data_IF_349740370244
#
_entry.id   IF_349740370244
#
_cell.length_a   1.000
_cell.length_b   1.000
_cell.length_c   1.000
_cell.angle_alpha   90.00
_cell.angle_beta   90.00
_cell.angle_gamma   90.00
#
_symmetry.space_group_name_H-M   'P 1'
#
loop_
_entity.id
_entity.type
_entity.pdbx_description
1 polymer ?
#
# COMPACT_ATOMS: atom_id res chain seq x y z
N UNK A 1 53.98 31.70 -36.84
CA UNK A 1 53.09 31.15 -35.40
C UNK A 1 52.21 31.80 -35.91
N UNK A 2 51.40 32.56 -36.89
CA UNK A 2 49.98 32.64 -37.08
C UNK A 2 49.04 31.17 -37.12
N UNK A 3 49.93 30.11 -37.70
CA UNK A 3 48.88 28.44 -38.18
C UNK A 3 48.48 27.86 -37.24
N UNK A 4 49.25 28.45 -35.64
CA UNK A 4 48.73 27.41 -34.65
C UNK A 4 47.30 27.81 -33.60
N UNK A 5 46.76 28.99 -34.17
CA UNK A 5 45.34 29.54 -33.97
C UNK A 5 44.43 28.60 -34.49
N UNK A 6 43.75 27.55 -33.60
CA UNK A 6 42.44 27.11 -34.39
C UNK A 6 41.33 28.31 -34.99
N UNK A 7 41.43 28.35 -36.29
CA UNK A 7 40.67 28.90 -37.21
C UNK A 7 38.86 28.87 -37.16
N UNK A 8 38.38 27.78 -36.13
CA UNK A 8 37.10 27.57 -35.82
C UNK A 8 36.48 27.86 -34.74
N UNK A 9 37.74 28.39 -33.36
CA UNK A 9 37.15 29.06 -32.49
C UNK A 9 36.30 30.11 -32.35
N UNK A 10 35.04 29.87 -31.92
CA UNK A 10 34.05 30.90 -32.27
C UNK A 10 33.16 31.13 -33.36
N UNK A 11 33.38 29.87 -34.02
CA UNK A 11 32.43 29.61 -35.23
C UNK A 11 31.39 28.87 -34.52
N UNK A 12 29.91 29.04 -35.14
CA UNK A 12 28.70 28.48 -34.77
C UNK A 12 28.73 27.08 -35.40
N UNK A 13 28.38 25.80 -34.71
CA UNK A 13 28.72 24.52 -35.43
C UNK A 13 27.63 24.48 -36.30
N UNK A 14 27.86 23.40 -37.61
CA UNK A 14 26.88 23.52 -38.29
C UNK A 14 25.39 22.37 -37.77
N UNK A 15 25.58 22.08 -36.69
CA UNK A 15 24.84 21.28 -35.59
C UNK A 15 24.08 21.79 -34.75
N UNK A 16 24.08 23.55 -34.52
CA UNK A 16 23.07 24.20 -33.72
C UNK A 16 22.05 24.04 -33.86
N UNK A 17 21.31 24.19 -32.57
CA UNK A 17 19.77 23.78 -32.79
C UNK A 17 19.38 25.37 -33.34
N UNK A 18 18.05 25.63 -33.79
CA UNK A 18 17.62 26.88 -34.65
C UNK A 18 16.59 27.30 -33.25
N UNK A 19 17.77 28.81 -33.01
CA UNK A 19 16.74 29.41 -31.73
C UNK A 19 15.80 29.56 -31.54
N UNK A 20 14.69 29.28 -32.38
CA UNK A 20 13.34 30.14 -31.91
C UNK A 20 13.05 28.29 -31.74
N UNK A 21 13.47 27.20 -32.41
CA UNK A 21 13.08 25.51 -31.32
C UNK A 21 13.71 25.83 -30.38
N UNK A 22 14.89 26.22 -29.27
CA UNK A 22 15.13 26.47 -28.43
C UNK A 22 14.35 26.92 -27.21
N UNK A 23 14.16 28.08 -27.72
CA UNK A 23 13.37 29.10 -26.79
C UNK A 23 12.06 28.55 -26.59
N UNK A 24 11.08 28.02 -28.21
CA UNK A 24 10.00 27.21 -27.93
C UNK A 24 10.39 26.35 -26.61
N UNK A 25 10.91 25.38 -27.01
CA UNK A 25 11.41 24.30 -25.74
C UNK A 25 11.28 24.82 -24.43
N UNK A 26 12.46 26.10 -23.98
CA UNK A 26 12.35 26.46 -22.79
C UNK A 26 11.07 27.18 -22.37
N UNK A 27 10.68 27.65 -22.83
CA UNK A 27 9.30 28.27 -22.70
C UNK A 27 8.28 26.84 -21.98
N UNK A 28 7.93 26.23 -22.85
CA UNK A 28 6.57 25.09 -22.68
C UNK A 28 7.75 24.62 -21.57
N UNK A 29 8.96 24.16 -20.90
CA UNK A 29 9.61 23.79 -20.16
C UNK A 29 9.17 24.64 -18.28
N UNK A 30 9.30 26.39 -18.86
CA UNK A 30 9.70 27.45 -17.86
C UNK A 30 7.61 26.89 -17.31
N UNK A 31 6.68 26.87 -18.37
CA UNK A 31 5.14 27.31 -17.78
C UNK A 31 4.74 25.91 -17.31
N UNK A 32 4.97 24.57 -17.80
CA UNK A 32 4.82 23.05 -17.62
C UNK A 32 5.02 22.25 -17.00
N UNK A 33 6.84 22.74 -17.11
CA UNK A 33 7.63 21.48 -16.64
C UNK A 33 8.93 22.14 -15.67
N UNK A 34 8.82 22.70 -15.08
CA UNK A 34 9.70 24.05 -14.57
C UNK A 34 10.12 22.94 -13.23
N UNK A 35 9.84 22.07 -12.80
CA UNK A 35 10.43 21.28 -11.78
C UNK A 35 10.47 19.43 -11.95
N UNK A 36 10.84 19.41 -13.64
CA UNK A 36 11.14 18.62 -14.31
C UNK A 36 12.76 18.42 -14.63
N UNK A 37 13.01 17.26 -14.47
CA UNK A 37 14.69 16.76 -14.30
C UNK A 37 14.92 16.79 -16.39
N UNK A 38 15.72 16.80 -16.70
CA UNK A 38 15.87 16.98 -18.05
C UNK A 38 15.77 15.86 -19.30
N UNK A 39 15.65 14.47 -18.29
CA UNK A 39 15.10 13.24 -18.72
C UNK A 39 13.46 13.55 -19.20
N UNK A 40 12.90 13.56 -17.70
CA UNK A 40 11.61 13.83 -17.78
C UNK A 40 11.21 14.62 -18.73
N UNK A 41 11.59 15.95 -18.78
CA UNK A 41 11.28 17.08 -19.49
C UNK A 41 11.61 16.72 -20.96
N UNK A 42 12.61 16.24 -21.55
CA UNK A 42 12.73 15.64 -23.03
C UNK A 42 11.69 14.78 -23.24
N UNK A 43 11.40 13.88 -22.74
CA UNK A 43 10.00 12.67 -22.89
C UNK A 43 8.57 13.23 -23.25
N UNK A 44 8.51 14.28 -21.63
CA UNK A 44 6.92 15.08 -22.13
C UNK A 44 7.38 15.81 -23.80
N UNK A 45 8.59 16.41 -23.96
CA UNK A 45 8.34 17.76 -25.03
C UNK A 45 8.00 16.67 -26.04
N UNK A 46 8.58 15.65 -26.73
CA UNK A 46 8.69 14.69 -27.70
C UNK A 46 7.19 13.80 -27.37
N UNK A 47 6.25 13.59 -25.71
CA UNK A 47 5.24 13.05 -25.84
C UNK A 47 3.81 13.86 -26.61
N UNK A 48 4.56 14.78 -25.60
CA UNK A 48 3.07 15.89 -25.61
C UNK A 48 2.91 17.17 -26.82
N UNK A 49 4.54 17.61 -27.27
CA UNK A 49 4.59 19.02 -28.32
C UNK A 49 5.33 18.42 -29.50
N UNK A 50 5.70 16.67 -29.29
CA UNK A 50 6.45 16.52 -31.10
C UNK A 50 7.40 17.28 -30.83
N UNK A 51 8.23 17.54 -29.93
CA UNK A 51 9.90 18.27 -30.33
C UNK A 51 10.60 17.30 -29.67
N UNK A 52 11.05 16.71 -30.76
CA UNK A 52 12.36 16.06 -30.38
C UNK A 52 14.23 16.29 -30.12
N UNK A 53 14.57 16.66 -29.08
CA UNK A 53 15.99 17.07 -28.78
C UNK A 53 16.66 15.80 -27.67
N UNK A 54 17.75 16.19 -28.15
CA UNK A 54 18.92 15.09 -27.44
C UNK A 54 18.96 15.61 -25.70
N UNK A 55 18.79 14.68 -25.01
CA UNK A 55 18.96 14.34 -23.80
C UNK A 55 19.79 15.35 -23.33
N UNK A 56 21.07 15.29 -23.77
CA UNK A 56 22.76 15.88 -23.45
C UNK A 56 21.81 17.91 -23.68
N UNK A 57 22.05 17.80 -24.85
CA UNK A 57 21.66 18.86 -25.65
C UNK A 57 20.39 19.55 -24.56
N UNK A 58 19.40 19.15 -24.32
CA UNK A 58 18.15 20.04 -23.23
C UNK A 58 18.78 20.24 -21.71
N UNK A 59 19.93 19.27 -21.38
CA UNK A 59 20.33 19.42 -20.29
C UNK A 59 20.81 20.47 -20.07
N UNK A 60 22.05 20.72 -21.05
CA UNK A 60 23.12 22.09 -21.05
C UNK A 60 22.01 23.18 -21.41
N UNK A 61 21.29 23.44 -22.01
CA UNK A 61 19.95 24.65 -22.43
C UNK A 61 19.31 24.38 -20.96
N UNK A 62 18.93 23.70 -20.48
CA UNK A 62 18.18 23.86 -18.74
C UNK A 62 19.51 24.15 -17.91
N UNK A 63 20.57 24.20 -17.83
CA UNK A 63 21.51 24.84 -16.87
C UNK A 63 21.76 25.94 -17.46
N UNK A 64 22.79 26.38 -18.96
CA UNK A 64 22.37 27.44 -18.93
C UNK A 64 21.39 28.40 -18.71
N UNK A 65 20.47 27.97 -18.80
CA UNK A 65 18.77 28.93 -18.44
C UNK A 65 18.75 28.97 -16.72
N UNK A 66 19.32 28.39 -16.06
CA UNK A 66 18.77 28.54 -14.71
C UNK A 66 18.06 27.36 -14.38
N UNK A 67 17.25 26.73 -15.37
CA UNK A 67 15.98 25.78 -15.20
C UNK A 67 16.40 24.38 -14.49
N UNK A 68 17.74 23.96 -14.71
CA UNK A 68 18.58 23.02 -14.00
C UNK A 68 19.70 23.19 -13.13
N UNK A 69 19.67 23.05 -11.87
CA UNK A 69 20.78 22.76 -11.28
C UNK A 69 21.40 21.11 -10.89
N UNK A 70 22.05 20.90 -11.78
CA UNK A 70 22.87 19.58 -11.13
C UNK A 70 23.46 19.36 -9.75
N UNK A 71 22.58 18.29 -9.36
CA UNK A 71 23.27 17.86 -7.76
C UNK A 71 24.98 17.75 -7.77
N UNK A 72 25.00 18.64 -6.53
CA UNK A 72 26.62 18.19 -6.35
C UNK A 72 26.97 16.95 -6.00
N UNK A 73 28.02 16.76 -6.81
CA UNK A 73 28.45 14.97 -6.04
C UNK A 73 28.30 15.08 -4.35
N UNK A 74 27.48 14.28 -4.11
CA UNK A 74 27.47 13.82 -2.96
C UNK A 74 28.70 13.02 -2.72
N UNK A 75 29.18 12.97 -1.31
CA UNK A 75 30.43 11.57 -0.97
C UNK A 75 30.06 10.64 -1.58
N UNK A 76 30.49 9.61 -2.10
CA UNK A 76 30.38 8.82 -3.01
C UNK A 76 30.15 8.12 -1.27
N UNK A 77 28.80 7.09 -1.09
CA UNK A 77 28.28 5.89 -0.41
C UNK A 77 29.05 4.98 -0.76
N UNK A 78 29.71 4.00 -0.56
CA UNK A 78 30.51 3.23 -0.48
C UNK A 78 29.16 1.53 -0.21
N UNK A 79 28.79 1.01 -1.45
CA UNK A 79 27.83 0.50 -1.79
C UNK A 79 28.44 -0.36 -2.50
N UNK A 80 29.13 -1.91 -1.27
CA UNK A 80 29.03 -3.39 -2.51
C UNK A 80 28.24 -3.52 -3.21
N UNK A 81 28.01 -3.82 -4.46
CA UNK A 81 27.19 -4.48 -5.43
C UNK A 81 26.97 -5.87 -4.96
N UNK A 82 25.18 -5.84 -5.08
CA UNK A 82 25.31 -7.23 -4.99
C UNK A 82 24.72 -7.94 -6.09
N UNK A 83 25.32 -8.79 -6.56
CA UNK A 83 24.60 -9.97 -7.61
C UNK A 83 22.88 -9.87 -7.62
N UNK A 84 22.59 -10.08 -8.98
CA UNK A 84 21.40 -9.80 -9.40
C UNK A 84 20.91 -11.93 -9.48
N UNK A 85 19.49 -11.49 -9.43
CA UNK A 85 19.27 -13.02 -9.44
C UNK A 85 18.95 -13.23 -10.85
N UNK A 86 19.31 -14.51 -10.95
CA UNK A 86 19.18 -15.32 -12.65
C UNK A 86 18.19 -14.51 -14.08
N UNK A 87 16.92 -15.22 -12.73
CA UNK A 87 15.29 -16.06 -13.60
C UNK A 87 14.50 -14.76 -12.79
N UNK A 88 13.72 -14.06 -13.82
CA UNK A 88 12.88 -13.50 -13.57
C UNK A 88 11.71 -14.20 -12.59
N UNK A 89 10.91 -14.04 -11.47
CA UNK A 89 10.39 -14.37 -10.39
C UNK A 89 10.84 -14.99 -9.54
N UNK A 90 12.42 -15.24 -9.43
CA UNK A 90 13.26 -16.02 -8.63
C UNK A 90 13.38 -15.39 -7.21
N UNK A 91 13.29 -14.05 -6.98
CA UNK A 91 13.08 -13.17 -5.97
C UNK A 91 12.35 -11.86 -6.26
N UNK A 92 11.12 -11.42 -5.74
CA UNK A 92 10.60 -10.22 -5.85
C UNK A 92 10.46 -9.55 -4.64
N UNK A 93 11.46 -8.27 -4.69
CA UNK A 93 11.20 -6.96 -3.73
C UNK A 93 10.47 -6.60 -3.12
N UNK A 94 9.61 -6.56 -2.26
CA UNK A 94 8.85 -5.88 -1.85
C UNK A 94 9.06 -4.97 -0.89
N UNK A 95 8.33 -4.26 -0.84
CA UNK A 95 8.28 -2.76 0.25
C UNK A 95 7.27 -1.57 -0.13
N UNK A 96 6.96 -1.38 1.44
CA UNK A 96 6.03 0.33 1.21
C UNK A 96 6.44 1.27 0.92
N UNK A 97 6.38 2.66 0.38
CA UNK A 97 6.83 3.58 0.63
C UNK A 97 6.05 4.73 0.52
N UNK A 98 5.88 5.42 1.68
CA UNK A 98 4.85 6.86 2.44
C UNK A 98 5.03 8.08 1.83
N UNK A 99 4.61 8.57 1.25
CA UNK A 99 4.99 9.63 0.09
C UNK A 99 3.57 10.52 -0.22
N UNK A 100 4.36 12.07 -0.32
CA UNK A 100 2.97 12.83 -0.92
C UNK A 100 2.80 12.04 -2.22
N UNK A 101 2.20 11.14 -2.98
CA UNK A 101 2.14 11.20 -4.45
C UNK A 101 1.25 12.02 -4.76
N UNK A 102 0.28 12.94 -4.09
CA UNK A 102 -0.54 13.80 -4.74
C UNK A 102 -0.17 14.96 -4.74
N UNK A 103 1.45 15.47 -3.60
CA UNK A 103 1.47 16.01 -3.65
C UNK A 103 0.36 17.04 -2.99
N UNK A 104 -0.23 18.01 -2.85
CA UNK A 104 -1.35 18.98 -2.12
C UNK A 104 -2.81 19.08 -2.25
N UNK A 105 -2.81 18.00 -3.62
CA UNK A 105 -4.28 17.73 -4.01
C UNK A 105 -4.88 16.32 -3.21
N UNK A 106 -4.44 15.72 -2.63
CA UNK A 106 -4.79 14.40 -1.57
C UNK A 106 -3.85 14.48 -0.44
N UNK A 107 -4.27 13.72 0.71
CA UNK A 107 -3.75 13.61 2.07
C UNK A 107 -2.38 12.36 0.81
N UNK A 108 -1.24 12.25 2.18
CA UNK A 108 0.09 11.35 1.93
C UNK A 108 -0.92 9.51 1.94
N UNK A 109 0.26 9.30 1.58
CA UNK A 109 -0.60 7.25 1.09
C UNK A 109 0.47 6.75 1.01
N UNK A 110 0.38 5.55 0.98
CA UNK A 110 1.52 4.76 0.96
C UNK A 110 1.38 3.85 -0.70
N UNK A 111 2.27 3.77 -1.29
CA UNK A 111 2.45 3.49 -2.41
C UNK A 111 3.00 1.61 -2.03
N UNK A 112 2.57 0.24 -2.49
CA UNK A 112 3.01 -0.69 -2.01
C UNK A 112 3.53 -1.12 -3.07
N UNK A 113 4.98 -1.39 -3.45
CA UNK A 113 6.12 -1.66 -4.42
C UNK A 113 6.93 -2.90 -4.57
N UNK A 114 6.44 -3.59 -5.73
CA UNK A 114 7.30 -5.50 -5.61
C UNK A 114 7.88 -5.25 -7.01
N UNK A 115 9.08 -5.55 -6.82
CA UNK A 115 10.20 -5.03 -7.58
C UNK A 115 10.97 -6.76 -7.91
N UNK A 116 10.88 -7.47 -9.18
CA UNK A 116 12.00 -8.38 -9.44
C UNK A 116 13.35 -7.99 -9.77
N UNK A 117 14.04 -8.79 -8.35
CA UNK A 117 15.38 -8.44 -8.70
C UNK A 117 15.99 -8.54 -9.76
N UNK A 118 16.06 -9.86 -10.53
CA UNK A 118 16.60 -10.05 -11.90
C UNK A 118 16.76 -9.10 -12.85
N UNK A 119 15.03 -8.09 -12.95
CA UNK A 119 15.01 -7.57 -14.16
C UNK A 119 14.74 -6.25 -13.92
N UNK A 120 14.30 -5.54 -12.33
CA UNK A 120 14.46 -4.73 -12.09
C UNK A 120 13.12 -3.77 -12.53
N UNK A 121 11.83 -5.21 -12.77
CA UNK A 121 10.44 -4.57 -13.49
C UNK A 121 9.91 -4.30 -12.57
N UNK A 122 9.00 -3.33 -12.35
CA UNK A 122 7.64 -3.11 -11.11
C UNK A 122 6.81 -4.00 -11.73
N UNK A 123 6.57 -5.16 -10.69
CA UNK A 123 5.87 -6.40 -10.85
C UNK A 123 4.15 -6.13 -10.37
N UNK A 124 4.43 -5.31 -9.64
CA UNK A 124 2.72 -4.95 -8.86
C UNK A 124 3.07 -3.41 -8.31
N UNK A 125 2.57 -2.29 -8.37
CA UNK A 125 1.88 -1.44 -7.47
C UNK A 125 0.69 -0.78 -7.19
N UNK A 126 0.70 -0.33 -6.36
CA UNK A 126 -0.65 -0.55 -5.50
C UNK A 126 -0.58 0.70 -4.65
N UNK A 127 -1.72 1.81 -4.31
CA UNK A 127 -2.12 2.59 -3.69
C UNK A 127 -2.66 2.18 -2.77
N UNK A 128 -2.80 2.58 -1.09
CA UNK A 128 -3.52 1.89 -0.26
C UNK A 128 -3.32 3.54 0.95
N UNK A 129 -4.38 3.43 1.65
CA UNK A 129 -3.80 4.34 3.22
C UNK A 129 -2.90 4.40 3.88
N UNK A 130 -3.04 2.93 3.88
CA UNK A 130 -1.59 2.78 5.26
C UNK A 130 -1.30 1.03 4.81
N UNK A 131 -0.29 0.78 4.98
CA UNK A 131 0.22 -0.59 5.15
C UNK A 131 -0.82 -1.65 6.57
N UNK A 132 -1.13 -2.68 6.11
CA UNK A 132 -1.27 -3.21 6.89
C UNK A 132 -1.37 -4.54 6.19
N UNK A 133 -1.76 -5.94 6.83
CA UNK A 133 -1.23 -7.40 6.44
C UNK A 133 -2.70 -7.67 5.23
N UNK A 134 -3.89 -6.45 5.60
CA UNK A 134 -4.57 -7.05 4.48
C UNK A 134 -5.19 -6.16 2.82
N UNK A 135 -3.74 -5.20 3.45
CA UNK A 135 -3.70 -4.50 1.99
C UNK A 135 -2.11 -4.90 1.26
N UNK A 136 -1.59 -5.99 1.76
CA UNK A 136 -0.08 -6.79 1.20
C UNK A 136 -1.05 -7.90 1.01
N UNK A 137 -1.81 -8.37 1.58
CA UNK A 137 -2.62 -9.56 0.88
C UNK A 137 -3.60 -9.07 -0.15
N UNK A 138 -4.08 -8.27 -0.64
CA UNK A 138 -5.17 -7.53 -1.72
C UNK A 138 -3.48 -7.36 -3.01
N UNK A 139 -2.77 -6.72 -2.17
CA UNK A 139 -1.46 -6.72 -3.34
C UNK A 139 -0.84 -7.54 -4.05
N UNK A 140 -0.23 -8.59 -2.86
CA UNK A 140 -0.07 -9.47 -2.98
C UNK A 140 -0.69 -10.72 -4.35
N UNK A 141 -1.84 -11.13 -3.91
CA UNK A 141 -3.19 -11.27 -4.41
C UNK A 141 -3.04 -10.87 -6.14
N UNK A 142 -3.08 -9.82 -6.38
CA UNK A 142 -3.06 -9.15 -7.52
C UNK A 142 -2.12 -9.07 -8.39
N UNK A 143 -0.84 -9.58 -7.50
CA UNK A 143 0.37 -10.01 -8.14
C UNK A 143 0.81 -11.44 -8.59
N UNK A 144 -0.39 -12.21 -8.01
CA UNK A 144 -0.08 -13.65 -8.21
C UNK A 144 -1.17 -14.26 -9.15
N UNK A 145 -2.16 -13.63 -9.70
CA UNK A 145 -2.95 -13.17 -10.50
C UNK A 145 -2.55 -13.17 -12.01
N UNK A 146 -1.52 -12.44 -11.65
CA UNK A 146 -0.83 -11.75 -13.14
C UNK A 146 0.28 -12.50 -13.70
N UNK A 147 1.03 -12.71 -12.70
CA UNK A 147 2.57 -13.27 -12.93
C UNK A 147 2.83 -14.61 -12.40
N UNK A 148 1.66 -15.38 -11.45
CA UNK A 148 1.74 -16.65 -10.83
C UNK A 148 2.69 -16.55 -9.60
N UNK A 149 3.22 -17.61 -8.62
CA UNK A 149 3.49 -18.10 -7.59
C UNK A 149 5.21 -17.77 -7.88
N UNK A 150 6.06 -16.57 -7.31
CA UNK A 150 7.26 -16.25 -7.28
C UNK A 150 7.74 -17.02 -6.69
N UNK A 151 9.20 -17.39 -6.65
CA UNK A 151 9.95 -18.54 -5.64
C UNK A 151 10.40 -18.15 -4.52
N UNK A 152 10.50 -16.58 -3.95
CA UNK A 152 10.95 -16.05 -2.82
C UNK A 152 10.49 -14.15 -2.94
N UNK A 153 9.38 -13.54 -1.80
CA UNK A 153 9.63 -12.48 -1.54
C UNK A 153 10.59 -12.54 -0.30
N UNK A 154 10.64 -11.07 -0.94
CA UNK A 154 11.98 -10.58 0.11
C UNK A 154 11.56 -9.38 0.72
N UNK A 155 11.19 -9.15 1.61
CA UNK A 155 10.25 -7.78 2.52
C UNK A 155 11.93 -7.50 3.68
N UNK A 156 11.32 -5.78 4.50
CA UNK A 156 11.84 -5.94 5.64
C UNK A 156 11.72 -6.73 6.83
N UNK A 157 12.12 -6.35 7.73
CA UNK A 157 11.45 -6.85 8.97
C UNK A 157 9.95 -5.90 9.83
N UNK A 158 9.55 -5.55 9.09
CA UNK A 158 8.15 -4.88 9.34
C UNK A 158 7.26 -5.61 9.93
N UNK A 159 6.43 -5.74 10.75
CA UNK A 159 5.48 -6.74 11.41
C UNK A 159 4.59 -7.32 10.93
N UNK A 160 4.53 -6.97 9.55
CA UNK A 160 3.51 -8.05 8.68
C UNK A 160 4.42 -9.00 8.44
N UNK A 161 6.05 -8.90 7.83
CA UNK A 161 6.64 -9.91 7.62
C UNK A 161 7.21 -11.08 8.42
N UNK A 162 7.68 -10.41 9.84
CA UNK A 162 7.98 -11.00 10.94
C UNK A 162 7.72 -10.40 12.36
N UNK A 163 7.28 -12.00 12.73
CA UNK A 163 7.16 -11.96 14.32
C UNK A 163 8.25 -11.27 15.17
N UNK A 164 8.34 -9.78 15.78
CA UNK A 164 9.72 -9.22 16.35
C UNK A 164 9.72 -9.93 17.92
N UNK A 165 8.78 -10.39 18.13
CA UNK A 165 8.56 -10.79 19.61
C UNK A 165 9.33 -11.41 19.87
N UNK A 166 10.50 -11.81 20.78
CA UNK A 166 11.61 -13.00 20.92
C UNK A 166 10.51 -13.85 22.16
N UNK A 167 9.98 -13.70 22.43
CA UNK A 167 8.82 -14.47 24.09
C UNK A 167 7.52 -14.80 23.45
N UNK A 168 7.27 -14.80 22.13
CA UNK A 168 6.21 -15.18 21.48
C UNK A 168 6.52 -16.60 21.83
N UNK A 169 5.27 -17.19 22.86
CA UNK A 169 5.69 -18.41 23.08
C UNK A 169 3.91 -19.13 22.57
N UNK A 170 3.28 -19.26 21.87
CA UNK A 170 1.83 -19.16 21.24
C UNK A 170 2.30 -18.74 19.86
N UNK A 171 1.41 -19.89 19.24
CA UNK A 171 0.87 -19.81 17.31
C UNK A 171 2.72 -20.28 16.67
N UNK A 172 1.97 -20.70 15.40
CA UNK A 172 2.89 -21.39 14.35
C UNK A 172 4.27 -21.19 14.18
N UNK A 173 4.58 -19.65 14.95
CA UNK A 173 6.13 -19.17 14.52
C UNK A 173 5.18 -17.80 13.28
N UNK A 174 5.01 -18.16 12.60
CA UNK A 174 4.22 -17.08 11.34
C UNK A 174 3.91 -16.18 11.80
N UNK A 175 3.51 -15.03 10.68
CA UNK A 175 2.48 -14.01 10.69
C UNK A 175 1.51 -14.53 9.89
N UNK A 176 0.48 -13.27 9.84
CA UNK A 176 -0.78 -13.65 8.87
C UNK A 176 -0.36 -13.86 6.85
N UNK A 177 0.33 -12.90 7.47
CA UNK A 177 1.47 -12.57 5.99
C UNK A 177 1.96 -14.27 5.27
N UNK A 178 3.03 -14.55 6.54
CA UNK A 178 4.00 -15.82 6.69
C UNK A 178 3.22 -16.96 6.25
N UNK A 179 2.11 -16.77 6.94
CA UNK A 179 0.93 -18.20 7.04
C UNK A 179 0.67 -18.42 5.28
N UNK A 180 0.39 -17.56 5.07
CA UNK A 180 0.03 -17.34 3.80
C UNK A 180 0.64 -17.46 2.40
N UNK A 181 1.89 -17.16 2.74
CA UNK A 181 3.03 -17.40 1.67
C UNK A 181 3.58 -18.91 1.86
N UNK A 182 3.53 -19.57 2.77
CA UNK A 182 3.76 -20.91 3.49
C UNK A 182 2.89 -22.07 2.71
N UNK A 183 1.47 -21.54 2.88
CA UNK A 183 0.62 -22.34 2.57
C UNK A 183 0.57 -22.29 0.46
N UNK A 184 1.38 -21.12 0.25
CA UNK A 184 1.16 -21.02 -0.88
C UNK A 184 2.35 -21.56 -1.66
N UNK A 185 3.40 -22.28 -0.46
CA UNK A 185 4.62 -22.32 -1.08
C UNK A 185 5.31 -21.48 -1.90
N UNK A 186 5.44 -20.67 -1.11
CA UNK A 186 6.17 -18.91 -1.30
C UNK A 186 7.25 -19.12 -0.64
N UNK A 187 8.68 -19.01 -0.76
CA UNK A 187 9.82 -18.51 0.44
C UNK A 187 9.46 -17.20 0.97
N UNK A 188 9.88 -16.84 2.22
CA UNK A 188 9.90 -15.15 2.86
C UNK A 188 11.10 -15.15 2.98
N UNK A 189 11.96 -13.98 3.28
CA UNK A 189 13.45 -13.54 3.50
C UNK A 189 13.33 -12.18 3.96
N UNK A 190 13.35 -11.87 5.23
CA UNK A 190 13.61 -10.54 5.49
C UNK A 190 14.66 -9.64 5.55
N UNK A 191 14.97 -8.80 4.95
CA UNK A 191 16.19 -8.35 4.70
C UNK A 191 16.70 -7.58 6.56
N UNK A 192 18.17 -8.72 6.11
CA UNK A 192 18.89 -7.44 7.40
C UNK A 192 18.95 -6.23 7.69
N UNK A 193 19.15 -5.72 6.37
CA UNK A 193 19.57 -4.23 6.11
C UNK A 193 18.88 -3.84 5.03
N UNK A 194 18.77 -2.20 5.29
CA UNK A 194 18.06 -1.40 4.66
C UNK A 194 18.84 -1.45 3.24
N UNK A 195 20.30 -1.43 2.99
CA UNK A 195 21.12 -1.84 1.56
C UNK A 195 20.65 -2.95 1.33
N UNK A 196 20.36 -4.04 1.59
CA UNK A 196 20.22 -5.61 1.28
C UNK A 196 18.48 -5.05 0.27
N UNK A 197 18.06 -4.46 0.07
CA UNK A 197 16.74 -4.08 -0.67
C UNK A 197 17.03 -2.73 -1.95
N UNK A 198 18.41 -3.14 -1.99
CA UNK A 198 18.60 -1.56 -3.27
C UNK A 198 17.83 -1.62 -4.44
N UNK A 199 16.94 -2.64 -4.95
CA UNK A 199 16.67 -2.85 -6.28
C UNK A 199 15.35 -1.95 -5.81
N UNK A 200 14.11 -2.10 -4.97
CA UNK A 200 12.82 -1.47 -4.45
C UNK A 200 13.20 0.06 -4.16
N UNK A 201 14.27 0.27 -3.33
CA UNK A 201 14.87 1.18 -2.53
C UNK A 201 15.01 2.36 -4.36
N UNK A 202 15.79 1.90 -5.45
CA UNK A 202 16.32 2.47 -6.30
C UNK A 202 14.32 2.87 -7.04
N UNK A 203 14.02 2.17 -7.12
CA UNK A 203 12.81 2.08 -7.71
C UNK A 203 11.57 3.38 -7.07
N UNK A 204 11.83 3.31 -5.46
CA UNK A 204 11.21 4.35 -4.99
C UNK A 204 11.60 5.21 -5.27
N UNK A 205 12.89 5.82 -5.34
CA UNK A 205 13.64 7.01 -6.04
C UNK A 205 13.15 7.78 -7.23
N UNK A 206 12.94 6.31 -7.87
CA UNK A 206 12.34 6.41 -9.49
C UNK A 206 10.99 6.99 -9.77
N UNK A 207 10.00 6.52 -8.64
CA UNK A 207 8.52 6.73 -8.56
C UNK A 207 8.51 7.64 -8.28
N UNK A 208 9.18 8.62 -6.36
CA UNK A 208 9.05 9.37 -6.43
C UNK A 208 9.59 10.66 -7.63
N UNK A 209 10.30 10.35 -8.22
CA UNK A 209 10.40 11.98 -9.25
C UNK A 209 9.55 11.63 -10.40
N UNK A 210 9.24 10.60 -10.99
CA UNK A 210 8.41 10.77 -11.78
C UNK A 210 6.82 10.92 -11.45
N UNK A 211 6.35 9.49 -10.68
CA UNK A 211 4.76 9.09 -10.93
C UNK A 211 4.07 10.19 -9.78
N UNK A 212 4.90 10.45 -9.56
CA UNK A 212 4.50 11.95 -8.84
C UNK A 212 3.70 13.36 -9.74
N UNK A 213 4.96 13.15 -10.87
CA UNK A 213 4.50 14.25 -11.64
C UNK A 213 3.35 13.55 -12.75
N UNK A 214 3.59 12.19 -12.96
CA UNK A 214 2.90 11.27 -14.07
C UNK A 214 1.25 11.88 -13.26
N UNK A 215 1.13 11.82 -12.07
CA UNK A 215 -0.53 11.32 -11.27
C UNK A 215 -0.50 13.15 -11.77
N UNK A 216 0.55 13.78 -11.56
CA UNK A 216 -0.28 15.64 -11.63
C UNK A 216 -0.70 16.03 -13.47
N UNK A 217 0.15 15.02 -14.16
CA UNK A 217 -0.36 15.85 -15.48
C UNK A 217 -2.31 15.14 -16.22
N UNK A 218 -2.02 14.13 -14.95
CA UNK A 218 -3.32 13.11 -15.10
C UNK A 218 -4.57 13.71 -14.59
N UNK A 219 -4.08 14.62 -13.50
CA UNK A 219 -5.00 15.16 -12.49
C UNK A 219 -5.31 14.24 -11.13
N UNK A 220 -4.62 13.45 -10.85
CA UNK A 220 -5.11 12.08 -10.61
C UNK A 220 -4.74 12.39 -9.06
N UNK A 221 -5.50 12.42 -8.14
CA UNK A 221 -5.79 12.89 -6.76
C UNK A 221 -6.72 12.07 -5.78
N UNK A 222 -6.79 10.91 -6.02
CA UNK A 222 -7.38 9.34 -5.70
C UNK A 222 -6.74 8.49 -5.37
N UNK A 223 -6.61 7.52 -4.48
CA UNK A 223 -6.27 6.07 -4.45
C UNK A 223 -7.02 5.19 -5.36
N UNK A 224 -8.09 5.49 -5.77
CA UNK A 224 -8.92 4.57 -6.61
C UNK A 224 -8.11 4.89 -7.76
N UNK A 225 -8.38 6.09 -8.05
CA UNK A 225 -7.45 6.33 -9.10
C UNK A 225 -6.65 5.91 -9.52
N UNK A 226 -5.29 6.62 -9.01
CA UNK A 226 -4.11 6.15 -9.13
C UNK A 226 -3.93 4.50 -9.24
N UNK A 227 -4.62 3.80 -8.59
CA UNK A 227 -4.38 2.08 -8.97
C UNK A 227 -5.16 1.56 -9.85
N UNK A 228 -6.38 2.35 -10.71
CA UNK A 228 -6.64 2.35 -12.37
C UNK A 228 -5.62 2.52 -13.27
N UNK A 229 -4.93 3.64 -12.79
CA UNK A 229 -3.39 3.89 -13.66
C UNK A 229 -2.45 3.63 -13.48
N UNK A 230 -2.17 2.76 -12.68
CA UNK A 230 -0.78 1.21 -11.90
C UNK A 230 -0.01 0.97 -13.34
N UNK A 231 -1.26 0.39 -13.97
CA UNK A 231 -0.92 -1.31 -14.89
C UNK A 231 -0.08 -0.26 -15.75
N UNK A 232 -1.28 1.00 -16.11
CA UNK A 232 -0.34 1.80 -17.94
C UNK A 232 1.02 2.41 -17.20
N UNK A 233 1.16 2.86 -15.73
CA UNK A 233 2.44 3.53 -15.24
C UNK A 233 3.53 2.40 -15.40
N UNK A 234 2.95 1.34 -14.97
CA UNK A 234 4.19 -0.05 -14.84
C UNK A 234 4.94 -0.50 -16.03
N UNK A 235 3.70 -0.75 -17.10
CA UNK A 235 4.12 -0.80 -18.35
C UNK A 235 5.11 0.21 -19.02
N UNK A 236 4.68 1.77 -19.01
CA UNK A 236 5.67 2.86 -19.03
C UNK A 236 7.57 2.72 -18.94
N UNK A 237 7.54 2.58 -17.42
CA UNK A 237 8.59 2.12 -16.25
C UNK A 237 9.34 1.04 -17.02
N UNK A 238 8.76 -0.07 -17.06
CA UNK A 238 9.13 -1.06 -17.48
C UNK A 238 9.89 -1.30 -18.61
N UNK A 239 9.26 -0.49 -19.44
CA UNK A 239 9.80 -0.41 -20.95
C UNK A 239 10.56 0.63 -20.96
N UNK A 240 11.08 1.69 -19.92
CA UNK A 240 12.25 2.46 -19.79
C UNK A 240 13.35 1.70 -18.77
N UNK A 241 12.95 1.15 -17.98
CA UNK A 241 13.75 0.44 -16.76
C UNK A 241 14.48 -0.53 -16.39
N UNK A 242 13.58 -1.63 -17.57
CA UNK A 242 13.79 -3.26 -17.14
C UNK A 242 14.96 -3.23 -17.67
N UNK A 243 15.90 -4.38 -17.18
CA UNK A 243 17.04 -5.17 -17.83
C UNK A 243 16.67 -6.09 -18.12
N UNK A 244 17.08 -6.83 -19.21
CA UNK A 244 17.77 -8.22 -19.58
C UNK A 244 18.00 -8.78 -18.25
N UNK A 245 17.19 -10.31 -17.96
CA UNK A 245 17.80 -10.85 -16.86
C UNK A 245 18.76 -11.87 -17.27
N UNK A 246 19.84 -12.57 -16.96
CA UNK A 246 21.09 -13.32 -17.11
C UNK A 246 20.18 -14.52 -18.01
N UNK A 247 19.49 -15.22 -17.61
CA UNK A 247 18.71 -15.97 -18.11
C UNK A 247 16.78 -16.06 -18.59
N UNK A 248 17.12 -15.97 -19.53
CA UNK A 248 15.33 -15.65 -20.18
C UNK A 248 14.37 -16.73 -19.50
N UNK A 249 14.66 -17.28 -18.90
CA UNK A 249 13.54 -18.48 -18.04
C UNK A 249 12.28 -17.87 -16.79
N UNK A 250 11.50 -17.46 -17.30
CA UNK A 250 10.80 -16.98 -16.33
C UNK A 250 10.35 -18.44 -14.99
N UNK A 251 10.60 -18.14 -13.85
CA UNK A 251 10.13 -19.02 -13.08
C UNK A 251 9.25 -18.84 -12.12
N UNK A 252 8.35 -18.42 -12.35
CA UNK A 252 6.86 -18.08 -11.73
C UNK A 252 6.13 -19.41 -11.80
N UNK A 253 5.58 -19.94 -11.13
CA UNK A 253 4.94 -21.10 -11.26
C UNK A 253 3.28 -20.73 -10.88
N UNK A 254 3.08 -21.21 -12.63
CA UNK A 254 1.29 -21.11 -12.12
C UNK A 254 0.33 -21.26 -11.39
N UNK A 255 -0.88 -20.52 -10.90
CA UNK A 255 -1.92 -20.89 -10.34
C UNK A 255 -2.33 -22.26 -10.56
N UNK A 256 -2.60 -23.09 -9.36
CA UNK A 256 -3.32 -24.61 -9.76
C UNK A 256 -4.74 -24.26 -9.88
N UNK A 257 -5.33 -25.34 -9.97
CA UNK A 257 -7.08 -24.99 -10.17
C UNK A 257 -7.55 -24.81 -8.08
N UNK A 258 -6.43 -25.76 -7.49
CA UNK A 258 -7.48 -25.70 -6.09
C UNK A 258 -6.61 -24.60 -5.48
N UNK A 259 -6.14 -23.28 -5.95
CA UNK A 259 -5.34 -22.48 -5.27
C UNK A 259 -6.42 -21.53 -5.22
N UNK A 260 -7.25 -21.37 -3.80
CA UNK A 260 -8.05 -20.34 -3.41
C UNK A 260 -7.74 -19.11 -2.80
N UNK A 261 -7.19 -18.24 -3.53
CA UNK A 261 -6.45 -17.18 -2.84
C UNK A 261 -7.59 -16.56 -1.75
N UNK A 262 -8.73 -16.56 -2.04
CA UNK A 262 -9.47 -15.79 -0.92
C UNK A 262 -9.32 -16.66 0.38
N UNK A 263 -9.40 -17.98 0.06
CA UNK A 263 -9.43 -18.73 1.11
C UNK A 263 -7.72 -18.37 2.18
N UNK A 264 -6.46 -18.39 1.15
CA UNK A 264 -5.27 -18.14 1.41
C UNK A 264 -5.11 -16.83 2.35
N UNK A 265 -5.57 -15.73 1.30
CA UNK A 265 -5.60 -14.15 2.34
C UNK A 265 -6.23 -13.96 3.12
N UNK A 266 -6.84 -14.75 4.35
CA UNK A 266 -7.56 -14.29 5.45
C UNK A 266 -6.42 -14.06 6.70
N UNK A 267 -7.52 -13.26 7.77
CA UNK A 267 -6.60 -13.66 9.29
C UNK A 267 -7.43 -14.44 9.48
N UNK A 268 -6.68 -15.07 10.15
CA UNK A 268 -7.25 -16.64 10.82
C UNK A 268 -6.57 -16.51 12.67
N UNK A 269 -7.69 -15.94 13.47
CA UNK A 269 -7.82 -16.27 14.77
C UNK A 269 -8.12 -17.92 15.20
N UNK A 270 -7.57 -18.49 15.99
CA UNK A 270 -8.13 -19.45 16.79
C UNK A 270 -9.08 -19.02 18.17
N UNK A 271 -9.97 -19.03 18.05
CA UNK A 271 -11.22 -18.98 18.88
C UNK A 271 -12.29 -20.25 19.41
N UNK A 272 -12.00 -20.24 21.31
CA UNK A 272 -12.72 -21.09 21.88
C UNK A 272 -14.00 -21.01 21.69
N UNK A 273 -14.87 -22.05 21.25
CA UNK A 273 -16.77 -22.06 21.47
C UNK A 273 -17.08 -22.34 23.25
N UNK A 274 -18.00 -21.03 23.43
CA UNK A 274 -18.48 -21.59 24.62
C UNK A 274 -19.31 -22.41 24.27
N UNK A 275 -20.15 -23.12 26.20
CA UNK A 275 -21.12 -23.98 25.83
C UNK A 275 -22.45 -23.52 25.69
N UNK A 276 -22.52 -22.52 25.79
CA UNK A 276 -23.84 -21.29 24.64
C UNK A 276 -23.58 -21.25 23.00
N UNK A 277 -22.41 -22.65 22.18
CA UNK A 277 -22.28 -22.01 21.59
C UNK A 277 -22.28 -20.84 20.62
N UNK A 278 -21.14 -19.97 21.29
CA UNK A 278 -20.89 -18.24 21.08
C UNK A 278 -19.19 -18.08 21.04
N UNK A 279 -18.74 -17.46 19.94
CA UNK A 279 -17.81 -17.14 19.63
C UNK A 279 -17.77 -15.65 20.06
N UNK A 280 -16.81 -14.63 20.67
CA UNK A 280 -16.06 -13.85 20.55
C UNK A 280 -14.80 -13.36 19.50
N UNK A 281 -15.32 -12.29 18.56
CA UNK A 281 -13.79 -11.90 18.25
C UNK A 281 -14.37 -10.66 17.57
N UNK A 282 -13.41 -9.48 17.69
CA UNK A 282 -13.88 -7.97 17.27
C UNK A 282 -14.36 -7.27 18.07
N UNK A 283 -15.08 -7.86 18.75
CA UNK A 283 -16.00 -6.94 20.10
C UNK A 283 -17.22 -7.46 19.90
N UNK A 284 -17.69 -8.12 18.77
CA UNK A 284 -18.79 -8.64 18.12
C UNK A 284 -18.92 -10.34 18.78
N UNK A 285 -20.22 -10.94 19.04
CA UNK A 285 -20.24 -12.13 19.52
C UNK A 285 -21.01 -12.72 18.73
N UNK A 286 -20.78 -14.00 18.10
CA UNK A 286 -20.97 -14.84 17.19
C UNK A 286 -21.75 -16.25 18.23
N UNK A 287 -23.25 -16.18 17.45
CA UNK A 287 -23.73 -16.97 17.53
C UNK A 287 -24.00 -18.02 16.64
N UNK A 288 -23.44 -19.21 16.90
CA UNK A 288 -23.40 -20.15 16.04
C UNK A 288 -24.29 -21.14 15.81
N UNK A 289 -25.15 -21.47 14.91
CA UNK A 289 -26.62 -22.02 15.29
C UNK A 289 -26.13 -23.68 15.57
N UNK A 290 -27.03 -24.22 16.56
CA UNK A 290 -27.49 -25.33 16.74
C UNK A 290 -27.22 -26.31 16.37
N UNK A 291 -26.47 -27.05 16.05
CA UNK A 291 -26.54 -28.30 14.88
C UNK A 291 -25.88 -29.42 15.49
N UNK A 292 -25.28 -30.64 15.18
CA UNK A 292 -24.72 -31.65 15.40
C UNK A 292 -23.05 -31.38 15.02
N UNK A 293 -22.98 -30.50 14.13
CA UNK A 293 -21.21 -30.51 13.85
C UNK A 293 -21.07 -29.23 15.25
N UNK A 294 -21.77 -28.35 14.98
CA UNK A 294 -21.42 -27.09 16.05
C UNK A 294 -21.45 -27.31 17.25
N UNK A 295 -22.47 -28.71 18.10
CA UNK A 295 -22.36 -29.27 18.86
C UNK A 295 -21.15 -29.77 19.74
N UNK A 296 -20.13 -30.72 18.31
CA UNK A 296 -18.81 -30.75 18.54
C UNK A 296 -17.75 -29.83 18.58
N UNK A 297 -18.02 -28.83 18.82
CA UNK A 297 -16.98 -27.05 18.54
C UNK A 297 -16.84 -27.14 20.43
N UNK A 298 -17.83 -27.53 21.19
CA UNK A 298 -18.18 -26.68 22.44
C UNK A 298 -17.40 -27.41 22.90
N UNK A 299 -16.56 -26.12 23.38
CA UNK A 299 -15.10 -26.17 24.34
C UNK A 299 -13.85 -26.29 23.64
N UNK A 300 -13.78 -26.27 22.23
CA UNK A 300 -12.90 -26.69 21.43
C UNK A 300 -12.12 -25.45 20.99
N UNK A 301 -11.04 -25.14 20.24
CA UNK A 301 -11.05 -23.69 19.62
C UNK A 301 -11.19 -24.33 17.89
N UNK A 302 -12.01 -22.94 17.40
CA UNK A 302 -12.35 -23.17 15.90
C UNK A 302 -11.06 -21.78 15.27
N UNK A 303 -11.40 -21.83 13.89
CA UNK A 303 -10.62 -20.67 13.36
C UNK A 303 -11.91 -19.94 12.66
N UNK A 304 -11.65 -18.41 13.54
CA UNK A 304 -12.32 -17.00 12.96
C UNK A 304 -11.47 -16.72 11.65
N UNK A 305 -11.72 -16.80 10.27
CA UNK A 305 -11.82 -16.41 8.90
C UNK A 305 -11.96 -14.80 8.79
N UNK A 306 -11.18 -14.06 9.03
CA UNK A 306 -11.90 -12.82 8.31
C UNK A 306 -10.83 -12.18 7.12
N UNK A 307 -12.32 -11.95 5.82
CA UNK A 307 -11.30 -11.99 4.85
C UNK A 307 -11.24 -10.23 4.75
N UNK A 308 -10.26 -10.15 3.66
CA UNK A 308 -9.97 -8.23 2.72
C UNK A 308 -11.21 -7.56 2.67
N UNK A 309 -12.16 -8.35 2.56
CA UNK A 309 -13.68 -7.42 2.10
C UNK A 309 -14.27 -7.07 3.72
N UNK A 310 -14.13 -8.07 4.64
CA UNK A 310 -14.79 -7.77 5.79
C UNK A 310 -15.78 -8.74 6.41
N UNK A 311 -15.85 -9.85 5.65
CA UNK A 311 -16.78 -10.70 5.45
C UNK A 311 -15.30 -11.79 6.34
N UNK A 312 -16.51 -12.52 7.44
CA UNK A 312 -16.25 -13.35 8.58
C UNK A 312 -16.52 -15.04 8.21
N UNK A 313 -15.64 -15.63 8.79
CA UNK A 313 -16.42 -17.26 8.46
C UNK A 313 -15.54 -17.85 9.95
N UNK A 314 -16.48 -19.17 10.60
CA UNK A 314 -16.09 -19.58 11.76
C UNK A 314 -16.15 -20.97 11.22
N UNK A 315 -14.84 -21.35 11.24
CA UNK A 315 -14.79 -23.00 10.88
C UNK A 315 -13.91 -23.73 11.73
N UNK A 316 -14.52 -25.02 11.51
CA UNK A 316 -14.20 -26.02 12.72
C UNK A 316 -13.38 -27.15 11.53
N UNK A 317 -12.07 -27.76 11.86
CA UNK A 317 -11.20 -28.50 10.95
C UNK A 317 -11.57 -28.08 9.21
N UNK A 318 -11.89 -27.08 8.75
CA UNK A 318 -12.04 -26.77 7.45
C UNK A 318 -12.97 -26.59 7.25
N UNK A 319 -13.94 -26.95 7.85
CA UNK A 319 -15.89 -26.92 7.57
C UNK A 319 -16.45 -25.34 8.16
N UNK A 320 -17.14 -25.03 7.63
CA UNK A 320 -17.75 -23.15 7.61
C UNK A 320 -18.78 -23.74 8.84
N UNK A 321 -19.36 -23.11 9.85
CA UNK A 321 -20.01 -23.04 10.33
C UNK A 321 -21.06 -21.82 9.91
N UNK A 322 -22.24 -22.27 10.43
CA UNK A 322 -23.38 -21.42 10.11
C UNK A 322 -23.37 -20.53 11.69
N UNK A 323 -23.94 -19.23 11.60
CA UNK A 323 -23.90 -18.17 12.66
C UNK A 323 -24.44 -17.02 12.39
N UNK A 324 -24.90 -16.28 13.22
CA UNK A 324 -25.77 -15.10 13.37
C UNK A 324 -24.74 -14.49 13.92
N UNK A 325 -24.69 -12.75 13.94
CA UNK A 325 -23.98 -11.65 15.17
C UNK A 325 -25.15 -11.31 16.04
N UNK A 326 -24.65 -11.33 17.34
CA UNK A 326 -25.34 -11.19 18.51
C UNK A 326 -25.68 -9.33 18.35
N UNK A 327 -26.28 -8.57 17.78
CA UNK A 327 -26.15 -7.03 18.02
C UNK A 327 -26.77 -7.37 19.46
N UNK A 328 -26.26 -6.33 20.57
CA UNK A 328 -26.76 -6.13 22.05
C UNK A 328 -27.11 -4.65 21.13
N UNK A 329 -27.06 -4.11 21.04
CA UNK A 329 -28.25 -2.62 20.50
C UNK A 329 -29.32 -3.00 20.14
N UNK A 330 -29.50 -4.00 19.05
CA UNK A 330 -30.81 -4.56 18.93
C UNK A 330 -31.94 -5.32 19.43
N UNK A 331 -31.07 -5.83 20.59
CA UNK A 331 -32.35 -6.25 22.15
C UNK A 331 -32.17 -5.21 23.03
N UNK A 332 -31.94 -4.29 22.64
CA UNK A 332 -32.37 -2.95 23.78
C UNK A 332 -33.20 -2.21 22.94
N UNK A 333 -33.41 -2.31 21.67
CA UNK A 333 -34.66 -1.68 21.17
C UNK A 333 -35.85 -2.53 20.76
N UNK A 334 -35.68 -3.65 20.74
CA UNK A 334 -36.34 -4.44 21.01
C UNK A 334 -37.30 -4.74 22.49
N UNK A 335 -36.77 -4.74 23.44
CA UNK A 335 -36.82 -4.94 25.08
C UNK A 335 -37.04 -3.40 25.71
N UNK A 336 -36.69 -2.41 25.10
CA UNK A 336 -36.97 -1.16 25.67
C UNK A 336 -37.92 -0.16 24.75
N UNK A 337 -39.05 -0.65 24.45
CA UNK A 337 -40.13 0.33 23.92
C UNK A 337 -40.50 0.79 25.54
N UNK A 338 -39.94 1.21 26.33
CA UNK A 338 -39.76 2.62 26.83
C UNK A 338 -39.30 4.02 26.58
N UNK A 339 -39.88 4.67 25.69
CA UNK A 339 -40.34 6.22 25.95
C UNK A 339 -39.46 6.42 26.76
N UNK A 340 -38.03 6.54 25.98
CA UNK A 340 -36.53 7.39 25.81
C UNK A 340 -35.98 7.86 24.67
N UNK A 341 -37.17 9.37 24.20
CA UNK A 341 -36.40 9.90 22.93
C UNK A 341 -35.63 10.32 22.86
N UNK A 342 -34.62 10.77 24.33
CA UNK A 342 -33.46 11.01 24.51
C UNK A 342 -32.14 10.59 23.94
N UNK A 343 -32.65 8.97 24.46
CA UNK A 343 -31.84 7.92 24.56
C UNK A 343 -31.34 7.74 23.01
N UNK A 344 -32.50 8.03 22.00
CA UNK A 344 -32.12 6.97 20.70
C UNK A 344 -31.28 8.18 19.74
N UNK A 345 -31.54 9.33 20.06
CA UNK A 345 -30.96 10.74 19.34
C UNK A 345 -29.02 10.65 20.21
N UNK A 346 -29.01 10.68 21.67
CA UNK A 346 -27.79 10.04 21.77
C UNK A 346 -26.89 8.77 21.37
N UNK A 347 -27.49 7.61 20.80
CA UNK A 347 -27.02 6.54 20.27
C UNK A 347 -26.75 6.89 19.25
N UNK A 348 -27.66 7.64 18.42
CA UNK A 348 -27.16 7.86 16.88
C UNK A 348 -26.22 8.73 16.44
N UNK A 349 -25.91 10.03 17.61
CA UNK A 349 -24.60 10.65 17.59
C UNK A 349 -23.39 9.72 17.74
N UNK A 350 -23.57 8.66 19.16
CA UNK A 350 -22.46 8.10 19.35
C UNK A 350 -22.12 6.96 17.84
N UNK A 351 -23.13 6.46 17.12
CA UNK A 351 -22.80 5.41 15.99
C UNK A 351 -21.74 6.58 15.03
N UNK A 352 -22.72 7.59 14.83
CA UNK A 352 -21.80 8.78 13.73
C UNK A 352 -20.41 9.41 14.18
N UNK A 353 -20.33 9.18 15.84
CA UNK A 353 -19.12 9.62 15.76
C UNK A 353 -17.88 8.61 15.90
N UNK A 354 -18.74 6.94 15.93
CA UNK A 354 -17.73 5.55 15.98
C UNK A 354 -17.72 5.43 14.38
N UNK A 355 -18.89 5.86 13.46
CA UNK A 355 -18.34 5.58 11.95
C UNK A 355 -17.41 6.49 11.65
N UNK A 356 -16.85 7.61 12.19
CA UNK A 356 -15.55 8.69 11.76
C UNK A 356 -14.49 8.22 12.38
N UNK A 357 -14.66 7.18 13.45
CA UNK A 357 -13.44 6.97 14.20
C UNK A 357 -12.59 5.85 13.06
N UNK A 358 -11.41 6.24 12.44
CA UNK A 358 -10.31 5.07 11.66
C UNK A 358 -10.14 4.04 12.71
N UNK A 359 -10.85 3.20 12.46
CA UNK A 359 -10.78 1.22 12.83
C UNK A 359 -9.80 1.42 12.96
N UNK A 360 -7.87 2.05 13.15
CA UNK A 360 -7.15 1.58 12.92
C UNK A 360 -6.88 0.29 13.79
N UNK A 361 -6.59 -0.73 13.41
CA UNK A 361 -5.94 -1.95 14.25
C UNK A 361 -4.63 -1.67 14.65
N UNK A 362 -4.64 -1.18 15.64
CA UNK A 362 -2.53 -1.29 15.93
C UNK A 362 -2.53 -2.78 15.70
N UNK A 363 -1.26 -3.22 14.91
CA UNK A 363 -0.97 -4.10 14.20
C UNK A 363 -0.12 -5.07 15.53
N UNK A 364 -0.82 -4.81 16.80
CA UNK A 364 -0.51 -5.71 18.16
C UNK A 364 -0.51 -6.78 18.17
N UNK A 365 -0.09 -8.07 17.93
CA UNK A 365 -0.01 -9.60 17.99
C UNK A 365 -1.52 -9.60 19.20
N UNK A 366 -2.03 -10.31 19.09
CA UNK A 366 -3.40 -10.48 20.71
C UNK A 366 -2.23 -11.08 21.31
N UNK A 367 -2.12 -10.03 22.63
CA UNK A 367 -1.63 -11.14 23.98
C UNK A 367 -2.44 -12.63 24.22
N UNK A 368 -1.37 -13.31 23.89
CA UNK A 368 -1.93 -15.22 24.59
C UNK A 368 -2.39 -14.67 25.80
N UNK A 369 -2.45 -15.43 26.45
CA UNK A 369 -3.33 -15.67 28.11
C UNK A 369 -2.29 -15.83 28.77
N UNK A 370 -1.33 -14.63 28.73
CA UNK A 370 -0.01 -14.73 29.78
C UNK A 370 -0.46 -13.87 30.84
N UNK A 371 0.38 -14.23 32.04
CA UNK A 371 0.17 -13.60 33.34
C UNK A 371 0.28 -11.87 32.50
N UNK A 372 -0.84 -11.19 33.47
CA UNK A 372 -0.37 -9.49 32.97
C UNK A 372 1.17 -9.03 33.77
N UNK A 373 1.80 -8.38 32.19
CA UNK A 373 2.77 -7.89 32.73
C UNK A 373 2.74 -6.24 33.19
N UNK A 374 2.82 -6.02 34.22
CA UNK A 374 3.21 -4.79 34.21
C UNK A 374 3.56 -3.97 33.01
N UNK A 375 2.57 -2.79 33.25
CA UNK A 375 2.95 -1.42 32.22
C UNK A 375 4.18 -1.08 32.95
N UNK A 376 5.32 -1.44 31.61
CA UNK A 376 6.35 -0.45 31.05
C UNK A 376 5.96 1.04 30.81
N UNK A 377 6.17 1.69 31.57
CA UNK A 377 5.95 3.21 31.28
C UNK A 377 6.97 4.02 29.76
N UNK A 378 6.20 3.70 28.64
CA UNK A 378 6.69 4.08 27.61
C UNK A 378 6.87 5.45 27.54
N UNK A 379 7.19 6.30 27.54
CA UNK A 379 7.68 7.72 27.50
C UNK A 379 7.07 7.84 25.89
N UNK A 380 6.30 9.26 25.45
CA UNK A 380 5.96 9.65 24.16
C UNK A 380 4.70 8.19 23.74
N UNK A 381 3.95 8.07 24.13
CA UNK A 381 2.16 8.48 23.56
C UNK A 381 1.96 8.74 22.71
N UNK A 382 2.12 8.68 21.31
CA UNK A 382 1.63 9.08 20.05
C UNK A 382 0.12 9.32 21.07
N UNK A 383 -0.24 9.81 20.91
CA UNK A 383 -1.97 10.37 21.42
C UNK A 383 -3.19 9.71 20.47
N UNK A 384 -3.61 8.39 21.12
CA UNK A 384 -4.78 8.66 20.46
C UNK A 384 -5.50 9.83 20.02
N UNK A 385 -6.19 10.04 18.85
CA UNK A 385 -6.71 11.25 18.64
C UNK A 385 -7.84 11.63 19.41
N UNK A 386 -7.37 12.46 20.71
CA UNK A 386 -9.03 12.48 21.18
C UNK A 386 -9.94 13.24 20.31
N UNK A 387 -11.36 12.99 20.32
CA UNK A 387 -12.42 13.32 20.07
C UNK A 387 -11.85 15.14 20.25
N UNK A 388 -11.80 15.95 19.40
CA UNK A 388 -11.82 17.06 19.63
C UNK A 388 -13.27 17.92 19.66
N UNK A 389 -13.28 18.91 19.89
CA UNK A 389 -14.74 19.87 20.30
C UNK A 389 -14.79 19.63 18.75
N UNK A 390 -14.12 19.99 17.86
CA UNK A 390 -14.80 20.25 16.23
C UNK A 390 -15.62 19.22 16.11
N UNK A 391 -15.05 17.85 16.22
CA UNK A 391 -15.25 16.49 15.51
C UNK A 391 -17.05 16.40 16.32
N UNK A 392 -17.11 17.00 17.52
CA UNK A 392 -18.20 16.49 18.27
C UNK A 392 -19.25 17.90 17.55
N UNK A 393 -18.84 19.19 17.10
CA UNK A 393 -19.60 19.72 16.42
C UNK A 393 -19.64 19.59 15.08
N UNK A 394 -19.00 18.98 14.13
CA UNK A 394 -19.14 18.38 13.05
C UNK A 394 -20.51 17.44 13.33
N UNK A 395 -20.38 16.42 14.35
CA UNK A 395 -21.16 15.71 14.43
C UNK A 395 -22.75 15.94 14.66
N UNK A 396 -22.97 17.10 15.33
CA UNK A 396 -24.07 17.46 15.84
C UNK A 396 -24.87 18.28 15.00
N UNK A 397 -24.07 19.21 13.72
CA UNK A 397 -24.17 19.57 12.74
C UNK A 397 -25.30 18.91 11.66
N UNK A 398 -24.48 17.63 11.80
CA UNK A 398 -25.02 16.37 10.51
C UNK A 398 -26.21 15.54 11.19
N UNK A 399 -26.55 15.63 12.59
CA UNK A 399 -27.79 15.59 13.46
C UNK A 399 -29.00 16.19 13.27
N UNK A 400 -28.08 17.64 13.32
CA UNK A 400 -29.51 18.49 13.01
C UNK A 400 -30.05 18.95 11.64
N UNK A 401 -29.24 18.92 10.37
CA UNK A 401 -29.53 18.70 9.31
C UNK A 401 -30.39 17.32 8.85
N UNK A 402 -30.12 16.09 9.47
CA UNK A 402 -31.07 15.04 9.44
C UNK A 402 -32.57 14.96 9.52
N UNK A 403 -32.41 16.14 10.95
CA UNK A 403 -34.04 16.21 11.37
C UNK A 403 -34.28 16.96 10.94
N UNK A 404 -33.81 18.42 9.88
CA UNK A 404 -34.51 19.01 9.17
C UNK A 404 -35.31 18.42 8.31
N UNK A 405 -34.94 17.31 7.29
CA UNK A 405 -35.55 16.62 6.42
C UNK A 405 -36.39 15.34 7.20
N UNK A 406 -36.57 15.20 7.95
CA UNK A 406 -37.86 13.82 8.52
C UNK A 406 -38.83 15.32 8.56
N UNK A 407 -38.85 16.68 8.87
CA UNK A 407 -39.87 17.01 9.14
C UNK A 407 -40.49 18.08 8.30
N UNK A 408 -39.74 18.16 6.98
CA UNK A 408 -40.20 18.46 5.31
C UNK A 408 -40.94 17.95 4.64
N UNK A 409 -41.41 16.36 4.96
CA UNK A 409 -41.97 15.67 4.21
C UNK A 409 -43.88 15.31 5.05
N UNK A 410 -43.78 16.35 6.11
CA UNK A 410 -45.33 16.38 6.32
C UNK A 410 -46.43 17.44 5.93
N UNK A 411 -46.27 17.95 4.63
CA UNK A 411 -47.28 18.93 4.62
C UNK A 411 -48.54 18.42 3.41
#
# INVERSE_FOLDING_TARGET
>A
PLGMNNQSRGRTGNRQLPASLTELALNIIRERYADFGPTLAREKLAENHGILLGKETLRRLMIKTGLWVPRKQRAPKIQQPRYRRACCGELIQIDGCDHHWFEYRAPACTALVYVDDATSRLMQLRFVKSESTFTYFEATRGYLEKHGKPLTLYSDKASVFRINNKNATGGDGYTQFGRAMHELNIQTICANTSSAKGRVERAHLTLQDRLVKELRLRGISSVDAANEYADEFMDDYNRRFAKTPRHDFDVHRPLEHDDDLAAFFTWREPRRVSKSLTVQYDKVLYLIEDNELSRRAIGKYIEVWHYPDGRKELRLNGTALPYSTYDRLSEIDQGAIVDNKRLGRTLEFIKLVQEKRDNNRSQAIPAGDGPSRRRRKTTEKKSQRSLNGDDMLAALKALQSRSGEIFGRRK
#
